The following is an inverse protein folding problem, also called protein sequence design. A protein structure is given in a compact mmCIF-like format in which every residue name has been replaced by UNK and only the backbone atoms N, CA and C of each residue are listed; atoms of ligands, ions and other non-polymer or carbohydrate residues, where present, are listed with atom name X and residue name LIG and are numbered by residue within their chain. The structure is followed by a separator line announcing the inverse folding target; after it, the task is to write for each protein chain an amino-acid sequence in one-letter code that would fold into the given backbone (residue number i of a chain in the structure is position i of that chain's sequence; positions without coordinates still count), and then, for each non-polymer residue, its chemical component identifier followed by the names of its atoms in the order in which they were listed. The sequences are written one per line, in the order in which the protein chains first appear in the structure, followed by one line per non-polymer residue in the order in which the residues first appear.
data_IF_698994203439
#
_entry.id   IF_698994203439
#
_cell.length_a   1.000
_cell.length_b   1.000
_cell.length_c   1.000
_cell.angle_alpha   90.00
_cell.angle_beta   90.00
_cell.angle_gamma   90.00
#
_symmetry.space_group_name_H-M   'P 1'
#
loop_
_entity.id
_entity.type
_entity.pdbx_description
1 polymer ?
#
# COMPACT_ATOMS: atom_id res chain seq x y z
N UNK A 1 16.65 -2.09 19.39
CA UNK A 1 16.57 -1.81 17.72
C UNK A 1 16.56 -0.28 16.83
N UNK A 2 17.14 -0.08 16.44
CA UNK A 2 17.06 1.36 15.31
C UNK A 2 16.15 2.56 16.24
N UNK A 3 17.41 3.24 17.05
CA UNK A 3 17.14 4.45 17.13
C UNK A 3 16.59 6.01 15.74
N UNK A 4 15.98 6.46 16.59
CA UNK A 4 15.65 7.62 15.70
C UNK A 4 16.52 8.30 15.08
N UNK A 5 16.93 8.12 14.03
CA UNK A 5 18.36 8.55 13.42
C UNK A 5 17.88 9.94 12.46
N UNK A 6 18.66 10.82 12.77
CA UNK A 6 18.15 12.54 12.14
C UNK A 6 18.96 12.39 10.81
N UNK A 7 18.05 11.46 9.84
CA UNK A 7 18.89 10.50 9.03
C UNK A 7 17.83 9.99 8.26
N UNK A 8 17.80 9.78 6.77
CA UNK A 8 17.28 8.71 6.29
C UNK A 8 16.55 7.90 7.12
N UNK A 9 15.42 7.15 6.41
CA UNK A 9 14.52 6.10 7.21
C UNK A 9 15.78 4.72 7.38
N UNK A 10 16.24 4.15 8.39
CA UNK A 10 16.72 2.91 8.27
C UNK A 10 15.66 1.62 8.32
N UNK A 11 14.30 2.00 8.19
CA UNK A 11 13.23 0.85 8.38
C UNK A 11 13.58 0.12 6.88
N UNK A 12 13.33 -1.38 7.62
CA UNK A 12 13.86 -2.22 6.12
C UNK A 12 13.12 -1.98 4.83
N UNK A 13 11.84 -1.70 4.83
CA UNK A 13 10.81 -1.51 3.56
C UNK A 13 11.15 0.14 3.21
N UNK A 14 11.16 1.35 4.75
CA UNK A 14 10.55 2.64 4.11
C UNK A 14 11.42 3.71 3.72
N UNK A 15 13.12 2.70 4.27
CA UNK A 15 14.50 3.60 3.79
C UNK A 15 14.62 3.73 2.29
N UNK A 16 14.86 1.97 2.00
CA UNK A 16 15.12 2.14 0.76
C UNK A 16 13.98 2.89 -0.18
N UNK A 17 12.83 2.86 0.04
CA UNK A 17 11.64 3.87 -0.74
C UNK A 17 11.99 5.40 -0.21
N UNK A 18 12.22 5.69 0.74
CA UNK A 18 12.39 7.33 0.94
C UNK A 18 13.44 7.51 0.34
N UNK A 19 14.88 7.07 0.22
CA UNK A 19 16.04 7.21 -0.57
C UNK A 19 15.27 7.62 -2.26
N UNK A 20 14.54 6.79 -2.89
CA UNK A 20 14.87 6.71 -4.14
C UNK A 20 13.48 8.10 -4.27
N UNK A 21 12.40 8.08 -3.44
CA UNK A 21 11.39 9.55 -3.62
C UNK A 21 12.57 10.31 -3.36
N UNK A 22 13.54 10.58 -2.37
CA UNK A 22 14.51 11.51 -1.64
C UNK A 22 15.30 11.85 -2.88
N UNK A 23 15.91 11.05 -3.84
CA UNK A 23 16.42 11.55 -5.36
C UNK A 23 15.75 12.04 -6.22
N UNK A 24 14.23 11.62 -5.94
CA UNK A 24 13.51 12.32 -7.20
C UNK A 24 13.39 13.69 -6.84
N UNK A 25 13.13 13.91 -5.62
CA UNK A 25 12.63 15.09 -4.51
C UNK A 25 13.76 15.78 -5.20
N UNK A 26 14.71 15.56 -4.87
CA UNK A 26 16.25 16.74 -5.01
C UNK A 26 16.14 17.23 -6.64
N UNK A 27 16.25 16.04 -7.75
CA UNK A 27 16.16 16.19 -8.70
C UNK A 27 15.13 17.60 -9.43
N UNK A 28 14.00 17.35 -8.86
CA UNK A 28 12.80 18.48 -9.29
C UNK A 28 13.43 19.71 -8.57
N UNK A 29 13.96 19.66 -7.14
CA UNK A 29 13.80 21.20 -6.49
C UNK A 29 14.96 21.29 -7.12
N UNK A 30 16.40 20.89 -7.70
CA UNK A 30 17.71 21.52 -8.70
C UNK A 30 16.98 22.10 -9.59
N UNK A 31 16.23 21.01 -10.32
CA UNK A 31 15.46 21.89 -11.23
C UNK A 31 14.88 23.30 -11.12
N UNK A 32 14.01 23.01 -10.49
CA UNK A 32 13.10 24.63 -9.85
C UNK A 32 14.14 25.76 -9.43
N UNK A 33 15.48 25.30 -8.66
CA UNK A 33 16.30 26.17 -8.74
C UNK A 33 16.69 26.86 -9.77
N UNK A 34 17.23 25.89 -10.72
CA UNK A 34 17.87 26.36 -11.55
C UNK A 34 17.32 27.37 -12.92
N UNK A 35 15.38 27.14 -12.52
CA UNK A 35 14.65 27.94 -13.89
C UNK A 35 14.57 29.44 -12.32
N UNK A 36 15.12 29.76 -11.58
CA UNK A 36 14.85 30.70 -10.76
C UNK A 36 13.61 30.55 -9.91
N UNK A 37 12.76 29.25 -9.64
CA UNK A 37 12.14 29.49 -8.86
C UNK A 37 11.82 28.17 -7.67
N UNK A 38 12.70 28.33 -6.81
CA UNK A 38 13.05 27.59 -6.13
C UNK A 38 12.42 27.51 -4.98
N UNK A 39 11.05 26.83 -5.33
CA UNK A 39 9.64 26.75 -4.42
C UNK A 39 9.35 25.26 -3.86
N UNK A 40 10.11 25.20 -2.72
CA UNK A 40 9.37 24.15 -2.12
C UNK A 40 7.47 23.40 -2.29
N UNK A 41 6.74 24.32 -2.35
CA UNK A 41 5.47 23.59 -1.88
C UNK A 41 5.40 23.49 -3.51
N UNK A 42 5.92 24.04 -4.95
CA UNK A 42 6.00 23.65 -5.96
C UNK A 42 6.38 22.18 -6.56
N UNK A 43 7.56 21.93 -5.67
CA UNK A 43 8.54 20.82 -5.64
C UNK A 43 7.75 19.64 -5.20
N UNK A 44 6.74 19.75 -4.17
CA UNK A 44 6.01 18.66 -3.82
C UNK A 44 4.81 18.28 -5.11
N UNK A 45 4.40 19.40 -5.47
CA UNK A 45 3.48 18.97 -6.47
C UNK A 45 3.61 18.04 -7.74
N UNK A 46 4.63 18.67 -8.06
CA UNK A 46 5.86 18.28 -9.44
C UNK A 46 5.44 16.66 -8.78
N UNK A 47 6.27 16.96 -7.93
CA UNK A 47 6.76 15.39 -7.29
C UNK A 47 5.58 14.45 -6.82
N UNK A 48 4.39 14.71 -6.53
CA UNK A 48 3.05 14.10 -6.46
C UNK A 48 2.77 13.12 -7.85
N UNK A 49 2.79 15.06 -9.53
CA UNK A 49 2.45 14.52 -10.25
C UNK A 49 3.22 13.37 -11.08
N UNK A 50 4.49 13.04 -10.80
CA UNK A 50 5.44 12.03 -11.15
C UNK A 50 5.28 10.89 -10.33
N UNK A 51 5.02 10.86 -9.17
CA UNK A 51 4.64 9.58 -9.00
C UNK A 51 3.50 9.30 -9.07
N UNK A 52 2.27 9.75 -8.93
CA UNK A 52 0.92 9.27 -10.03
C UNK A 52 0.85 9.08 -11.08
N UNK A 53 1.78 9.39 -11.84
CA UNK A 53 2.15 8.71 -13.03
C UNK A 53 2.61 7.81 -13.46
N UNK A 54 3.76 7.77 -12.87
CA UNK A 54 4.48 5.96 -12.77
C UNK A 54 3.59 4.89 -11.74
N UNK A 55 2.58 5.53 -10.91
CA UNK A 55 1.60 4.47 -10.54
C UNK A 55 0.48 4.22 -11.53
N UNK A 56 0.12 5.00 -12.32
CA UNK A 56 -1.12 5.01 -13.05
C UNK A 56 -1.24 3.19 -13.77
N UNK A 57 -0.07 2.86 -14.55
CA UNK A 57 -0.71 1.63 -15.11
C UNK A 57 -1.33 0.63 -13.44
N UNK A 58 -0.38 0.06 -12.53
CA UNK A 58 -1.13 -0.37 -11.16
C UNK A 58 -2.34 0.04 -10.78
N UNK A 59 -2.54 1.48 -11.01
CA UNK A 59 -4.13 1.95 -10.77
C UNK A 59 -5.06 1.58 -11.82
N UNK A 60 -4.70 1.18 -13.21
CA UNK A 60 -5.70 0.59 -14.02
C UNK A 60 -6.09 -0.65 -13.66
N UNK A 61 -4.85 -1.42 -13.82
CA UNK A 61 -5.70 -2.60 -12.88
C UNK A 61 -5.77 -3.13 -11.61
N UNK A 62 -5.55 -1.95 -10.34
CA UNK A 62 -6.88 -1.91 -9.22
C UNK A 62 -7.91 -1.80 -9.81
N UNK A 63 -8.30 -0.81 -10.46
CA UNK A 63 -9.11 -0.57 -10.68
C UNK A 63 -10.74 -1.72 -12.01
N UNK A 64 -9.86 -2.14 -12.67
CA UNK A 64 -10.31 -3.07 -13.31
C UNK A 64 -10.57 -4.29 -12.36
N UNK A 65 -10.08 -4.72 -11.26
CA UNK A 65 -10.15 -5.58 -10.30
C UNK A 65 -11.47 -5.03 -9.38
N UNK A 66 -11.52 -3.59 -9.06
CA UNK A 66 -12.84 -3.11 -8.31
C UNK A 66 -14.13 -3.08 -9.19
N UNK A 67 -13.96 -3.08 -10.49
CA UNK A 67 -15.16 -3.49 -10.92
C UNK A 67 -15.56 -4.39 -11.53
N UNK A 68 -15.05 -5.76 -11.28
CA UNK A 68 -15.17 -6.83 -11.75
C UNK A 68 -15.70 -7.23 -10.42
N UNK A 69 -15.21 -6.92 -9.34
CA UNK A 69 -15.20 -7.16 -7.61
C UNK A 69 -16.84 -6.43 -7.67
N UNK A 70 -17.30 -5.38 -8.23
CA UNK A 70 -18.79 -4.88 -7.77
C UNK A 70 -19.73 -5.67 -8.74
N UNK A 71 -19.29 -6.02 -10.15
CA UNK A 71 -19.98 -6.99 -10.81
C UNK A 71 -20.42 -8.45 -10.56
N UNK A 72 -19.55 -8.58 -9.59
CA UNK A 72 -19.03 -10.12 -8.66
C UNK A 72 -20.47 -10.11 -7.37
N UNK A 73 -20.24 -8.49 -6.69
CA UNK A 73 -21.16 -8.90 -5.33
C UNK A 73 -22.48 -9.22 -5.12
N UNK A 74 -23.26 -8.82 -6.11
CA UNK A 74 -24.45 -9.84 -6.54
C UNK A 74 -24.68 -11.46 -6.07
N UNK A 75 -23.54 -12.02 -6.78
CA UNK A 75 -23.69 -13.18 -6.83
C UNK A 75 -23.31 -13.63 -5.43
N UNK A 76 -22.31 -13.32 -5.05
CA UNK A 76 -21.97 -13.18 -3.72
C UNK A 76 -22.93 -13.03 -2.37
N UNK A 77 -23.58 -12.03 -2.52
CA UNK A 77 -24.75 -11.84 -1.85
C UNK A 77 -26.10 -12.87 -1.67
N UNK A 78 -26.62 -12.95 -2.97
CA UNK A 78 -27.30 -14.62 -3.31
C UNK A 78 -26.79 -15.87 -2.74
N UNK A 79 -25.44 -16.07 -3.03
CA UNK A 79 -25.04 -17.57 -2.08
C UNK A 79 -24.54 -17.13 -0.47
N UNK A 80 -24.86 -15.56 0.19
CA UNK A 80 -25.29 -15.30 1.58
C UNK A 80 -26.51 -15.91 1.74
N UNK A 81 -27.13 -15.15 0.77
CA UNK A 81 -28.56 -15.17 1.36
C UNK A 81 -29.32 -16.68 1.68
N UNK A 82 -28.86 -17.82 0.28
CA UNK A 82 -29.26 -19.42 0.10
C UNK A 82 -29.14 -19.47 1.61
N UNK A 83 -27.57 -19.37 2.04
CA UNK A 83 -27.39 -20.05 3.46
C UNK A 83 -27.38 -19.28 4.75
N UNK A 84 -28.15 -18.26 4.46
CA UNK A 84 -27.97 -17.30 5.85
C UNK A 84 -28.40 -17.92 7.18
N UNK A 85 -29.39 -19.04 7.05
CA UNK A 85 -29.94 -19.86 8.15
C UNK A 85 -29.46 -20.90 8.32
N UNK A 86 -28.52 -21.81 7.41
CA UNK A 86 -27.99 -22.91 7.88
C UNK A 86 -26.12 -22.83 8.52
N UNK A 87 -26.32 -23.18 9.58
CA UNK A 87 -25.04 -23.69 10.26
C UNK A 87 -24.17 -24.72 10.25
N UNK A 88 -24.96 -25.87 10.10
CA UNK A 88 -24.01 -27.22 9.44
C UNK A 88 -22.82 -27.18 8.56
N UNK A 89 -21.98 -27.29 9.17
CA UNK A 89 -20.63 -28.15 8.66
C UNK A 89 -20.59 -27.95 7.06
N UNK A 90 -21.58 -29.12 6.88
CA UNK A 90 -21.83 -29.30 4.93
C UNK A 90 -22.67 -27.88 4.68
N UNK A 91 -23.20 -27.22 4.89
CA UNK A 91 -23.61 -25.82 4.20
C UNK A 91 -22.49 -25.14 4.59
N UNK A 92 -21.51 -24.85 5.36
CA UNK A 92 -20.39 -23.57 5.07
C UNK A 92 -19.38 -24.09 4.23
N UNK A 93 -18.94 -25.52 4.57
CA UNK A 93 -18.30 -26.34 3.15
C UNK A 93 -18.79 -25.71 1.70
N UNK A 94 -20.16 -26.08 1.36
CA UNK A 94 -20.71 -25.68 0.24
C UNK A 94 -21.07 -24.36 -0.48
N UNK A 95 -21.30 -23.87 0.88
CA UNK A 95 -21.11 -21.95 1.12
C UNK A 95 -19.62 -21.60 0.95
N UNK A 96 -18.74 -21.96 1.19
CA UNK A 96 -17.30 -21.82 0.63
C UNK A 96 -16.91 -21.96 -0.75
N UNK A 97 -17.54 -23.60 -1.00
CA UNK A 97 -17.35 -23.82 -2.61
C UNK A 97 -17.71 -23.06 -3.55
N UNK A 98 -18.71 -22.52 -3.23
CA UNK A 98 -19.83 -21.82 -4.56
C UNK A 98 -19.27 -20.25 -4.18
N UNK A 99 -18.49 -19.86 -3.39
CA UNK A 99 -18.30 -18.75 -3.02
C UNK A 99 -16.96 -18.65 -3.81
N UNK A 100 -15.93 -19.45 -3.95
CA UNK A 100 -14.62 -19.80 -4.27
C UNK A 100 -15.00 -19.99 -6.15
N UNK A 101 -16.33 -20.91 -6.11
CA UNK A 101 -16.37 -20.55 -7.81
C UNK A 101 -16.81 -18.98 -8.53
N UNK A 102 -17.51 -18.46 -7.67
CA UNK A 102 -17.90 -17.00 -8.04
C UNK A 102 -16.39 -16.38 -7.90
N UNK A 103 -16.08 -16.42 -7.51
CA UNK A 103 -14.10 -15.49 -7.16
C UNK A 103 -13.85 -16.08 -8.57
N UNK A 104 -13.44 -17.44 -8.61
CA UNK A 104 -13.22 -17.90 -10.19
C UNK A 104 -13.44 -17.03 -11.08
N UNK A 105 -14.76 -17.86 -11.48
CA UNK A 105 -15.34 -17.15 -12.58
C UNK A 105 -15.35 -15.53 -13.31
N UNK A 106 -15.03 -15.12 -12.05
CA UNK A 106 -14.70 -13.33 -11.69
C UNK A 106 -13.27 -13.24 -12.00
N UNK A 107 -12.41 -13.97 -11.74
CA UNK A 107 -11.20 -13.78 -11.55
C UNK A 107 -10.41 -13.09 -10.47
N UNK A 108 -11.42 -13.04 -9.78
CA UNK A 108 -10.88 -12.12 -8.41
C UNK A 108 -10.46 -12.76 -7.45
N UNK A 109 -10.25 -12.12 -6.43
CA UNK A 109 -9.37 -12.99 -5.22
C UNK A 109 -10.01 -12.03 -4.12
N UNK A 110 -10.19 -12.83 -2.87
CA UNK A 110 -10.50 -11.89 -1.65
C UNK A 110 -9.22 -11.18 -1.10
N UNK A 111 -8.21 -11.15 -1.46
CA UNK A 111 -7.12 -10.33 -1.15
C UNK A 111 -6.64 -9.13 -1.79
N UNK A 112 -7.17 -9.15 -3.17
CA UNK A 112 -6.90 -8.07 -4.28
C UNK A 112 -7.21 -6.55 -3.89
N UNK A 113 -8.04 -6.38 -2.87
CA UNK A 113 -9.24 -4.94 -2.70
C UNK A 113 -7.95 -4.67 -1.66
N UNK A 114 -7.30 -5.40 -0.61
CA UNK A 114 -6.72 -4.82 0.38
C UNK A 114 -5.17 -4.76 -0.29
N UNK A 115 -5.01 -5.12 -1.06
CA UNK A 115 -3.44 -5.52 -1.92
C UNK A 115 -3.14 -3.45 -2.43
N UNK A 116 -4.07 -2.95 -2.65
CA UNK A 116 -3.84 -1.68 -3.18
C UNK A 116 -3.54 -0.63 -1.68
N UNK A 117 -3.80 -0.89 -0.33
CA UNK A 117 -3.85 -0.18 0.60
C UNK A 117 -2.53 -1.03 1.44
N UNK A 118 -2.29 -1.74 0.96
CA UNK A 118 -1.03 -2.61 1.59
C UNK A 118 0.12 -1.38 0.77
N UNK A 119 0.07 -1.53 -0.75
CA UNK A 119 1.21 -0.61 -1.47
C UNK A 119 0.76 0.80 -1.49
N UNK A 120 -0.23 1.46 -1.00
CA UNK A 120 -0.04 2.59 -1.10
C UNK A 120 0.68 3.36 0.45
N UNK A 121 0.64 2.61 1.64
CA UNK A 121 0.79 3.00 2.67
C UNK A 121 2.39 3.03 3.10
N UNK A 122 3.18 2.08 2.53
CA UNK A 122 4.61 2.22 2.87
C UNK A 122 5.27 3.75 1.78
N UNK A 123 4.42 4.43 0.56
CA UNK A 123 4.65 4.97 -0.11
C UNK A 123 4.67 6.26 0.61
N UNK A 124 3.11 6.52 1.46
CA UNK A 124 2.40 7.48 2.05
C UNK A 124 3.86 7.83 3.24
N UNK A 125 3.94 7.17 3.88
CA UNK A 125 5.11 7.42 5.01
C UNK A 125 6.53 7.67 4.23
N UNK A 126 6.91 7.20 3.27
CA UNK A 126 8.13 7.41 2.71
C UNK A 126 7.85 9.04 2.41
N UNK A 127 6.62 9.29 1.62
CA UNK A 127 6.25 10.73 1.08
C UNK A 127 6.52 11.60 2.44
N UNK A 128 5.70 11.44 3.72
CA UNK A 128 5.85 11.88 4.21
C UNK A 128 7.24 11.89 5.16
N UNK A 129 8.13 11.05 5.05
CA UNK A 129 9.63 11.59 5.46
C UNK A 129 10.45 12.63 5.05
N UNK A 130 10.17 12.34 3.41
CA UNK A 130 10.89 13.31 2.83
C UNK A 130 10.39 14.41 2.51
N UNK A 131 8.63 14.93 2.48
CA UNK A 131 8.19 16.26 2.88
C UNK A 131 9.08 17.12 4.37
N UNK A 132 8.82 15.94 5.45
CA UNK A 132 8.77 16.29 6.63
C UNK A 132 10.14 16.87 7.08
N UNK A 133 11.06 15.79 6.34
CA UNK A 133 13.10 16.33 6.64
C UNK A 133 13.43 16.29 5.61
N UNK A 134 12.77 17.66 4.14
CA UNK A 134 13.30 17.77 3.39
C UNK A 134 14.69 17.96 3.09
N UNK A 135 15.52 18.52 4.44
CA UNK A 135 17.47 18.68 4.18
C UNK A 135 17.61 17.48 4.47
N UNK A 136 16.90 16.45 5.07
CA UNK A 136 17.86 15.15 4.55
C UNK A 136 18.08 14.47 3.14
N UNK A 137 17.19 15.02 2.45
CA UNK A 137 16.97 14.54 1.22
C UNK A 137 17.26 15.45 -0.18
N UNK A 138 17.34 16.72 0.51
CA UNK A 138 18.17 17.89 -0.80
C UNK A 138 19.21 18.31 -0.31
N UNK A 139 19.99 18.31 -0.98
CA UNK A 139 21.23 18.81 -0.12
C UNK A 139 21.27 20.24 -0.15
N UNK A 140 20.65 20.62 -1.25
CA UNK A 140 20.95 22.38 -1.34
C UNK A 140 20.10 23.04 -0.53
N UNK A 141 19.19 22.48 0.16
CA UNK A 141 18.20 22.75 1.48
C UNK A 141 19.14 22.71 2.35
N UNK A 142 19.74 21.26 2.88
CA UNK A 142 20.69 21.32 4.22
C UNK A 142 21.39 22.66 4.11
N UNK A 143 22.38 22.96 3.37
CA UNK A 143 23.60 23.60 2.91
C UNK A 143 22.98 25.06 3.38
N UNK A 144 21.77 25.52 3.35
CA UNK A 144 20.96 27.23 3.86
C UNK A 144 21.32 27.07 5.59
N UNK A 145 21.30 25.68 6.04
CA UNK A 145 21.86 25.67 7.40
C UNK A 145 23.25 25.76 7.83
N UNK A 146 24.30 25.19 6.85
CA UNK A 146 25.39 25.29 7.18
C UNK A 146 26.18 25.86 8.15
N UNK A 147 25.75 26.84 7.60
CA UNK A 147 26.54 27.99 7.95
C UNK A 147 26.33 28.23 9.40
N UNK A 148 25.17 28.72 9.57
CA UNK A 148 24.24 28.64 10.89
C UNK A 148 24.79 27.69 12.03
N UNK A 149 24.37 26.84 11.46
CA UNK A 149 24.41 25.04 12.71
C UNK A 149 25.71 25.01 12.83
N UNK A 150 27.06 25.23 11.68
CA UNK A 150 28.56 24.99 12.38
C UNK A 150 29.05 26.09 13.38
N UNK A 151 28.55 27.32 13.43
CA UNK A 151 28.31 28.06 14.66
C UNK A 151 27.77 27.94 16.09
N UNK A 152 26.45 27.33 15.79
CA UNK A 152 25.76 27.28 16.56
C UNK A 152 25.37 26.16 17.64
N UNK A 153 26.53 25.04 17.27
CA UNK A 153 26.78 23.35 17.31
C UNK A 153 27.97 23.88 18.66
N UNK A 154 28.66 25.57 18.43
CA UNK A 154 30.12 25.71 19.72
C UNK A 154 28.86 26.71 20.31
N UNK A 155 27.96 27.48 20.05
CA UNK A 155 27.58 28.29 21.30
C UNK A 155 27.08 27.60 22.27
N UNK A 156 27.45 27.64 23.54
CA UNK A 156 27.11 27.76 24.97
C UNK A 156 25.47 27.96 25.19
N UNK A 157 25.01 26.86 25.92
CA UNK A 157 23.56 26.52 25.76
C UNK A 157 22.55 26.77 24.72
N UNK A 158 23.26 26.50 23.63
CA UNK A 158 22.85 26.48 22.27
C UNK A 158 21.67 24.88 22.06
N UNK A 159 22.48 23.88 22.49
CA UNK A 159 21.55 22.66 22.86
C UNK A 159 20.37 22.43 23.68
N UNK A 160 20.99 23.42 24.76
CA UNK A 160 19.87 23.23 25.48
C UNK A 160 18.41 24.24 25.65
N UNK A 161 18.80 25.43 24.75
CA UNK A 161 17.81 26.56 23.65
C UNK A 161 17.31 25.46 22.87
N UNK A 162 17.36 25.03 22.14
CA UNK A 162 16.68 24.01 21.15
C UNK A 162 16.06 22.97 21.38
N UNK A 163 16.28 22.69 22.76
CA UNK A 163 15.54 21.15 22.85
C UNK A 163 14.09 22.43 23.84
N UNK A 164 13.60 23.89 23.95
CA UNK A 164 12.92 24.45 24.75
C UNK A 164 11.88 24.03 23.30
N UNK A 165 12.24 24.51 21.96
CA UNK A 165 11.34 24.35 20.95
C UNK A 165 10.26 23.43 21.60
N UNK A 166 8.68 23.71 20.58
CA UNK A 166 7.77 23.28 20.42
C UNK A 166 8.20 21.46 19.85
N UNK A 167 8.57 21.69 18.63
CA UNK A 167 8.97 20.46 17.96
C UNK A 167 9.81 19.47 18.71
N UNK A 168 10.53 20.13 19.52
CA UNK A 168 11.97 19.38 19.79
C UNK A 168 11.73 18.22 20.50
N UNK A 169 10.87 18.36 21.22
CA UNK A 169 10.58 16.69 22.02
C UNK A 169 10.62 15.52 21.26
N UNK A 170 10.26 15.85 19.87
CA UNK A 170 10.69 14.28 18.95
C UNK A 170 11.86 14.21 18.50
N UNK A 171 12.99 14.33 19.38
CA UNK A 171 14.15 14.59 18.67
C UNK A 171 14.66 14.20 20.60
N UNK A 172 14.06 14.00 21.47
CA UNK A 172 14.42 13.78 22.41
C UNK A 172 15.82 12.42 22.59
N UNK A 173 15.44 11.33 21.85
CA UNK A 173 16.10 10.43 21.57
C UNK A 173 17.64 10.48 21.13
N UNK A 174 17.56 12.09 20.06
CA UNK A 174 18.62 12.41 19.45
C UNK A 174 19.68 13.30 20.26
N UNK A 175 18.98 14.00 21.08
CA UNK A 175 19.77 14.75 22.23
C UNK A 175 20.11 14.03 23.28
N UNK A 176 19.48 12.69 23.61
CA UNK A 176 20.49 12.00 25.03
C UNK A 176 21.18 10.63 23.95
N UNK A 177 21.47 10.34 22.87
CA UNK A 177 22.33 9.68 22.29
C UNK A 177 23.90 10.09 22.24
N UNK A 178 24.83 8.47 22.29
CA UNK A 178 26.32 9.32 22.24
C UNK A 178 27.02 9.84 21.41
N UNK A 179 26.37 9.62 20.18
CA UNK A 179 26.58 10.02 18.92
C UNK A 179 26.88 11.56 19.18
N UNK A 180 25.57 12.41 19.85
CA UNK A 180 25.44 13.65 20.17
C UNK A 180 26.54 14.18 20.83
N UNK A 181 26.31 13.62 22.15
CA UNK A 181 27.17 13.99 23.36
C UNK A 181 28.58 14.10 22.74
N UNK A 182 28.97 12.85 21.36
CA UNK A 182 30.56 13.35 21.21
C UNK A 182 31.09 14.43 19.76
N UNK A 183 29.90 15.58 19.80
CA UNK A 183 29.87 16.99 18.94
C UNK A 183 29.86 16.43 17.35
N UNK A 184 29.35 15.55 17.12
CA UNK A 184 29.54 14.99 15.62
C UNK A 184 28.86 15.57 14.07
N UNK A 185 29.26 15.12 13.23
CA UNK A 185 27.74 15.71 12.09
C UNK A 185 26.51 15.00 12.50
N UNK A 186 26.21 14.39 13.89
CA UNK A 186 25.32 13.66 14.39
C UNK A 186 24.42 15.25 15.41
N UNK A 187 24.87 15.88 15.92
CA UNK A 187 24.76 17.25 16.48
C UNK A 187 24.54 17.80 15.53
N UNK A 188 25.00 18.35 14.63
CA UNK A 188 24.72 19.21 13.32
C UNK A 188 23.51 19.07 12.52
N UNK A 189 23.55 17.76 12.46
CA UNK A 189 22.20 17.25 11.76
C UNK A 189 20.92 17.24 12.90
N UNK A 190 21.07 17.34 14.04
CA UNK A 190 20.23 17.79 14.83
C UNK A 190 19.54 18.87 15.55
N UNK A 191 20.39 19.78 15.16
CA UNK A 191 20.44 21.30 14.76
C UNK A 191 19.71 21.57 13.81
N UNK A 192 19.66 21.06 12.49
CA UNK A 192 19.48 21.28 11.39
C UNK A 192 17.65 20.67 11.55
N UNK A 193 17.47 19.34 12.12
CA UNK A 193 15.77 19.00 12.19
C UNK A 193 15.12 20.15 13.14
N UNK A 194 15.73 20.54 14.16
CA UNK A 194 14.71 21.06 14.83
C UNK A 194 14.43 22.53 14.28
N UNK A 195 15.55 23.15 13.58
CA UNK A 195 15.43 24.18 12.92
C UNK A 195 14.71 24.41 11.49
N UNK A 196 14.53 23.41 11.28
CA UNK A 196 13.57 23.23 10.06
C UNK A 196 12.34 23.13 10.56
N UNK A 197 11.77 22.74 11.72
CA UNK A 197 10.57 22.41 12.21
C UNK A 197 10.48 23.84 12.93
N UNK A 198 10.91 24.89 13.21
CA UNK A 198 10.93 26.14 13.40
C UNK A 198 9.55 26.46 13.08
N UNK A 199 8.64 27.68 14.22
CA UNK A 199 8.13 28.29 13.48
C UNK A 199 8.64 29.68 13.54
N UNK A 200 8.26 30.74 13.06
CA UNK A 200 9.01 31.92 12.46
C UNK A 200 8.69 32.34 13.73
N UNK A 201 8.31 32.40 15.16
CA UNK A 201 8.41 33.06 16.12
C UNK A 201 9.54 32.32 17.02
N UNK A 202 9.87 30.92 16.90
CA UNK A 202 11.17 30.23 17.23
C UNK A 202 12.10 30.69 16.63
N UNK A 203 12.42 30.91 15.75
CA UNK A 203 13.31 31.69 14.35
C UNK A 203 13.79 33.02 14.99
N UNK A 204 13.11 33.93 15.19
CA UNK A 204 13.13 35.10 16.10
C UNK A 204 13.80 35.44 17.50
N UNK A 205 12.97 34.00 18.69
CA UNK A 205 13.83 33.62 20.14
C UNK A 205 14.87 33.30 19.37
N UNK A 206 15.39 32.47 18.48
CA UNK A 206 16.82 32.21 18.21
C UNK A 206 17.82 33.60 18.07
N UNK A 207 17.47 34.13 17.36
CA UNK A 207 18.05 35.80 17.44
C UNK A 207 18.54 36.13 18.46
N UNK A 208 16.99 36.55 19.41
CA UNK A 208 17.26 37.24 20.28
C UNK A 208 18.26 36.44 21.04
N UNK A 209 18.67 35.25 21.03
CA UNK A 209 19.06 34.41 22.12
C UNK A 209 20.56 34.75 22.25
N UNK A 210 21.09 34.30 20.54
CA UNK A 210 22.21 34.50 20.61
C UNK A 210 22.43 35.37 19.69
N UNK A 211 22.71 37.23 19.95
CA UNK A 211 22.84 38.39 18.89
C UNK A 211 24.20 37.74 18.20
N UNK A 212 25.16 37.57 18.87
CA UNK A 212 26.51 37.30 17.94
C UNK A 212 26.17 36.42 16.62
N UNK A 213 25.00 35.47 16.52
CA UNK A 213 24.77 34.96 15.13
C UNK A 213 23.47 35.44 14.55
N UNK A 214 22.98 36.67 14.76
CA UNK A 214 21.57 37.43 14.45
C UNK A 214 21.69 37.63 13.19
N UNK A 215 23.01 37.43 12.38
CA UNK A 215 22.82 38.00 11.21
C UNK A 215 22.57 36.48 9.84
N UNK A 216 23.56 35.47 10.59
CA UNK A 216 23.13 34.34 10.11
C UNK A 216 21.96 33.82 10.41
N UNK A 217 21.61 33.47 11.79
CA UNK A 217 19.56 33.13 11.67
C UNK A 217 18.80 33.94 10.72
N UNK A 218 19.07 35.62 10.51
CA UNK A 218 18.07 35.67 9.28
C UNK A 218 18.52 35.81 7.97
N UNK A 219 19.75 35.51 7.89
CA UNK A 219 19.96 35.07 6.14
C UNK A 219 19.53 33.71 5.84
N UNK A 220 19.90 32.67 7.23
CA UNK A 220 19.18 31.12 6.81
C UNK A 220 17.74 30.95 7.19
N UNK A 221 16.71 32.26 7.68
CA UNK A 221 15.72 32.39 8.11
C UNK A 221 14.97 32.59 6.51
N UNK A 222 15.67 33.65 6.04
CA UNK A 222 14.89 34.76 5.00
C UNK A 222 14.91 33.94 3.68
N UNK A 223 16.32 32.99 3.72
CA UNK A 223 16.60 31.97 2.41
C UNK A 223 15.40 30.74 2.78
N UNK A 224 14.83 30.08 3.54
CA UNK A 224 14.52 29.06 3.66
C UNK A 224 12.65 30.03 3.71
N UNK A 225 12.55 30.79 4.17
CA UNK A 225 11.14 31.50 3.80
C UNK A 225 11.04 32.08 2.27
N UNK A 226 11.82 32.29 1.84
CA UNK A 226 11.77 32.04 0.20
C UNK A 226 11.51 30.58 -0.64
N UNK A 227 12.26 29.71 0.12
CA UNK A 227 11.90 28.45 0.07
C UNK A 227 10.72 27.62 0.05
N UNK A 228 10.31 28.18 1.45
CA UNK A 228 8.88 28.14 1.78
C UNK A 228 7.74 28.48 1.40
N UNK A 229 8.07 29.90 0.62
CA UNK A 229 7.25 30.59 0.22
C UNK A 229 6.26 29.49 -1.05
N UNK A 230 4.98 29.69 -1.15
CA UNK A 230 4.08 29.24 -1.75
C UNK A 230 2.70 29.94 -2.09
N UNK A 231 2.44 30.62 -3.39
CA UNK A 231 1.12 32.11 -2.86
C UNK A 231 0.92 32.78 -2.15
N UNK A 232 2.07 33.01 -1.62
CA UNK A 232 2.43 34.11 -0.55
C UNK A 232 2.30 33.83 0.81
N UNK A 233 1.90 32.10 0.76
CA UNK A 233 1.99 31.52 2.21
C UNK A 233 2.93 30.74 2.43
N UNK A 234 3.64 30.77 3.82
CA UNK A 234 4.97 30.05 4.01
C UNK A 234 4.39 28.10 4.56
N UNK A 235 4.68 27.57 4.18
CA UNK A 235 4.13 26.12 3.76
C UNK A 235 4.81 25.64 5.18
N UNK A 236 5.52 26.01 6.06
CA UNK A 236 6.36 25.57 7.16
C UNK A 236 5.31 25.80 7.98
N UNK A 237 4.24 26.93 8.18
CA UNK A 237 3.19 27.17 9.50
C UNK A 237 2.07 26.32 8.61
N UNK A 238 1.54 26.40 10.07
CA UNK A 238 -0.35 25.68 9.87
C UNK A 238 -1.00 26.84 9.31
N UNK A 239 -2.08 26.20 8.57
CA UNK A 239 -3.01 27.10 8.11
C UNK A 239 -3.94 28.00 9.29
N UNK A 240 -4.18 26.92 10.78
CA UNK A 240 -4.35 27.86 12.11
C UNK A 240 -3.72 28.58 12.21
N UNK A 241 -2.26 28.33 12.49
CA UNK A 241 -1.41 29.41 12.75
C UNK A 241 -1.31 30.60 11.83
N UNK A 242 -1.15 30.75 10.42
CA UNK A 242 -1.42 31.75 9.61
C UNK A 242 -2.46 32.60 9.85
N UNK A 243 -3.59 31.98 9.83
CA UNK A 243 -5.03 32.55 9.99
C UNK A 243 -5.16 33.44 10.90
N UNK A 244 -4.68 32.81 12.56
CA UNK A 244 -4.38 33.71 13.66
C UNK A 244 -3.41 34.48 13.74
N UNK A 245 -1.75 34.58 12.83
CA UNK A 245 -1.24 35.67 13.00
C UNK A 245 -1.76 36.88 12.06
N UNK A 246 -2.45 35.93 10.38
CA UNK A 246 -3.13 37.07 9.60
C UNK A 246 -3.97 38.27 9.90
N UNK A 247 -4.91 37.73 11.11
CA UNK A 247 -6.40 38.25 11.78
C UNK A 247 -5.22 39.21 12.56
N UNK A 248 -3.95 39.40 12.90
CA UNK A 248 -3.77 40.21 14.31
C UNK A 248 -2.69 40.85 13.11
N UNK A 249 -2.17 40.85 11.72
CA UNK A 249 -1.64 41.65 11.40
C UNK A 249 -2.53 42.56 9.95
N UNK A 250 -3.86 42.24 10.12
CA UNK A 250 -4.81 42.73 8.79
C UNK A 250 -4.59 41.86 7.57
N UNK A 251 -3.85 40.92 6.77
CA UNK A 251 -3.99 40.43 6.47
C UNK A 251 -4.58 39.27 5.44
N UNK A 252 -5.90 39.62 5.51
CA UNK A 252 -7.33 39.35 5.38
C UNK A 252 -7.21 38.37 3.81
N UNK A 253 -6.48 38.24 2.88
CA UNK A 253 -6.07 37.62 1.61
C UNK A 253 -5.05 36.14 2.28
N UNK A 254 -4.15 36.55 3.19
CA UNK A 254 -3.62 35.11 3.76
C UNK A 254 -4.43 34.34 4.29
N UNK A 255 -5.35 34.78 5.26
CA UNK A 255 -6.58 34.39 5.87
C UNK A 255 -7.26 33.19 4.67
N UNK A 256 -7.64 33.96 3.83
CA UNK A 256 -8.57 33.12 2.59
C UNK A 256 -7.55 32.24 1.87
N UNK A 257 -6.47 32.48 1.69
CA UNK A 257 -5.48 31.22 1.01
C UNK A 257 -5.02 30.25 1.65
N UNK A 258 -4.72 30.43 3.19
CA UNK A 258 -5.09 29.36 4.29
C UNK A 258 -6.19 28.58 4.54
N UNK A 259 -7.36 28.90 4.92
CA UNK A 259 -8.52 28.42 4.82
C UNK A 259 -8.85 27.51 3.14
N UNK A 260 -8.70 27.67 2.12
CA UNK A 260 -8.54 27.17 1.02
C UNK A 260 -8.40 25.78 1.25
N UNK A 261 -7.33 25.74 1.84
CA UNK A 261 -5.98 24.59 1.60
C UNK A 261 -7.08 23.45 2.51
N UNK A 262 -7.39 23.40 3.87
CA UNK A 262 -8.66 22.32 4.29
C UNK A 262 -9.62 22.34 3.60
N UNK A 263 -10.66 23.37 3.08
CA UNK A 263 -11.69 23.33 2.13
C UNK A 263 -11.33 22.27 1.04
N UNK A 264 -10.37 23.05 0.12
CA UNK A 264 -9.91 21.81 -0.80
C UNK A 264 -9.42 20.48 -0.77
N UNK A 265 -8.92 20.60 0.37
CA UNK A 265 -8.94 19.00 1.13
C UNK A 265 -10.35 18.08 1.06
N UNK A 266 -11.41 18.28 1.98
CA UNK A 266 -12.43 18.13 1.86
C UNK A 266 -13.29 17.78 0.78
N UNK A 267 -13.18 18.83 0.21
CA UNK A 267 -13.58 18.97 -1.79
C UNK A 267 -13.13 17.87 -2.41
N UNK A 268 -12.02 17.67 -2.77
CA UNK A 268 -11.57 16.75 -3.58
C UNK A 268 -11.48 15.36 -3.14
N UNK A 269 -11.53 15.06 -1.81
CA UNK A 269 -11.29 14.23 -0.85
C UNK A 269 -12.75 13.58 -1.25
N UNK A 270 -14.25 14.01 -0.86
CA UNK A 270 -15.23 14.01 -1.45
C UNK A 270 -15.75 13.55 -2.76
N UNK A 271 -14.49 14.30 -3.93
CA UNK A 271 -14.71 13.92 -5.44
C UNK A 271 -14.51 12.70 -5.42
N UNK A 272 -13.39 12.33 -5.02
CA UNK A 272 -12.42 10.88 -4.80
C UNK A 272 -13.48 9.90 -4.35
N UNK A 273 -14.18 10.26 -3.40
CA UNK A 273 -14.95 8.96 -3.11
C UNK A 273 -16.13 8.97 -3.96
N UNK A 274 -16.65 9.69 -4.52
CA UNK A 274 -17.88 9.51 -5.53
C UNK A 274 -17.29 9.50 -6.84
N UNK A 275 -16.36 9.40 -7.28
CA UNK A 275 -15.57 8.76 -8.75
C UNK A 275 -14.83 7.68 -8.11
N UNK A 276 -14.85 6.78 -7.11
CA UNK A 276 -14.38 5.07 -6.77
C UNK A 276 -15.85 4.61 -6.99
N UNK A 277 -15.65 3.77 -7.53
CA UNK A 277 -16.77 2.84 -8.09
C UNK A 277 -17.44 1.88 -6.24
N UNK A 278 -18.65 2.51 -6.10
CA UNK A 278 -19.08 2.18 -4.66
C UNK A 278 -19.78 0.98 -5.04
N UNK A 279 -19.84 -0.15 -4.16
CA UNK A 279 -20.85 -1.07 -4.45
C UNK A 279 -22.08 -0.94 -4.37
N UNK A 280 -22.98 -1.24 -5.03
CA UNK A 280 -24.81 -1.16 -5.12
C UNK A 280 -25.39 -2.01 -3.96
N UNK A 281 -25.11 -1.02 -3.14
CA UNK A 281 -26.10 -1.74 -2.40
C UNK A 281 -27.84 -1.19 -2.07
N UNK A 282 -28.68 -1.66 -2.93
CA UNK A 282 -29.69 -1.43 -2.79
C UNK A 282 -30.64 -2.48 -1.84
N UNK A 283 -30.23 -1.41 -0.77
CA UNK A 283 -31.45 -2.16 0.29
C UNK A 283 -31.03 -2.54 1.49
N UNK A 284 -31.38 -3.14 2.21
CA UNK A 284 -30.88 -4.34 3.40
C UNK A 284 -30.87 -5.75 2.76
N UNK A 285 -29.76 -6.06 3.08
CA UNK A 285 -29.40 -7.94 2.47
C UNK A 285 -30.32 -8.63 3.51
N UNK A 286 -31.13 -8.42 4.22
CA UNK A 286 -31.38 -8.46 5.61
C UNK A 286 -29.91 -9.67 6.26
N UNK A 287 -28.81 -9.68 5.78
CA UNK A 287 -28.01 -9.78 6.38
C UNK A 287 -26.94 -9.74 7.07
N UNK A 288 -26.44 -8.68 8.48
CA UNK A 288 -26.58 -8.19 9.09
C UNK A 288 -24.48 -8.43 9.04
N UNK A 289 -23.96 -8.96 8.49
CA UNK A 289 -22.60 -9.20 8.62
C UNK A 289 -22.24 -8.17 7.05
N UNK A 290 -22.98 -8.57 6.43
CA UNK A 290 -22.95 -7.85 4.89
C UNK A 290 -23.49 -6.05 5.36
N UNK A 291 -24.58 -5.82 5.59
CA UNK A 291 -25.15 -5.18 5.99
C UNK A 291 -23.72 -3.72 7.12
N UNK A 292 -23.48 -4.40 8.16
CA UNK A 292 -22.62 -3.85 8.61
C UNK A 292 -21.30 -3.51 8.24
N UNK A 293 -20.69 -4.49 7.59
CA UNK A 293 -19.97 -3.85 6.40
C UNK A 293 -20.00 -2.73 5.20
N UNK A 294 -20.95 -2.75 4.69
CA UNK A 294 -21.20 -1.99 3.87
C UNK A 294 -21.30 -0.57 4.66
N UNK A 295 -21.89 -0.55 5.84
CA UNK A 295 -21.98 0.70 7.01
C UNK A 295 -21.28 1.24 7.09
N UNK A 296 -19.94 0.29 7.79
CA UNK A 296 -18.81 0.92 7.54
C UNK A 296 -17.94 1.22 6.68
N UNK A 297 -17.81 1.07 5.07
CA UNK A 297 -17.58 1.53 4.61
C UNK A 297 -17.73 2.96 3.80
N UNK A 298 -19.41 3.10 4.53
CA UNK A 298 -20.22 4.15 3.73
C UNK A 298 -19.88 5.18 4.80
N UNK A 299 -19.73 4.70 6.43
CA UNK A 299 -19.08 5.45 7.35
C UNK A 299 -17.46 6.09 7.02
N UNK A 300 -16.85 4.99 6.91
CA UNK A 300 -15.56 5.36 6.39
C UNK A 300 -15.45 6.45 5.26
N UNK A 301 -16.14 6.40 4.41
CA UNK A 301 -16.07 7.30 3.10
C UNK A 301 -16.72 9.07 3.58
N UNK A 302 -17.57 8.87 4.35
CA UNK A 302 -18.72 10.04 4.99
C UNK A 302 -17.38 10.99 6.04
N UNK A 303 -16.57 10.28 6.57
CA UNK A 303 -15.78 10.47 7.95
C UNK A 303 -14.29 11.19 7.51
N UNK A 304 -13.70 10.36 6.16
CA UNK A 304 -12.13 10.81 5.32
C UNK A 304 -12.19 12.17 5.01
N UNK A 305 -13.51 12.86 4.05
CA UNK A 305 -13.26 14.12 3.81
C UNK A 305 -13.03 15.38 5.28
N UNK A 306 -13.74 14.98 5.97
CA UNK A 306 -13.63 15.75 7.71
C UNK A 306 -12.29 15.78 8.10
N UNK A 307 -11.57 14.59 8.37
CA UNK A 307 -10.62 14.30 8.78
C UNK A 307 -9.61 14.98 8.02
N UNK A 308 -9.82 14.80 6.63
CA UNK A 308 -8.96 15.62 5.76
C UNK A 308 -8.85 16.85 5.93
N UNK A 309 -10.07 17.51 6.17
CA UNK A 309 -10.07 19.09 6.33
C UNK A 309 -9.50 19.41 7.84
N UNK A 310 -9.77 18.59 8.87
CA UNK A 310 -9.23 18.96 9.81
C UNK A 310 -7.14 18.51 10.15
N UNK A 311 -7.42 17.67 9.46
CA UNK A 311 -5.29 17.50 9.55
C UNK A 311 -4.93 18.67 8.45
N UNK A 312 -5.26 18.66 7.58
CA UNK A 312 -4.72 20.13 6.79
C UNK A 312 -4.78 21.15 7.64
N UNK A 313 -5.74 21.53 8.24
CA UNK A 313 -6.00 23.18 9.14
C UNK A 313 -5.29 22.84 10.50
N UNK A 314 -4.09 22.02 11.26
CA UNK A 314 -3.48 21.70 11.96
C UNK A 314 -2.20 21.19 11.71
N UNK A 315 -1.91 20.50 10.65
CA UNK A 315 -0.06 20.01 10.24
C UNK A 315 0.10 21.39 9.37
N UNK A 316 1.32 21.36 9.25
CA UNK A 316 1.92 22.58 8.36
C UNK A 316 1.38 22.68 6.76
N UNK A 317 1.19 23.67 6.12
CA UNK A 317 0.40 23.83 5.03
C UNK A 317 1.46 23.50 3.96
N UNK A 318 2.41 22.85 3.47
CA UNK A 318 3.64 21.94 3.12
C UNK A 318 2.47 20.36 3.14
N UNK A 319 2.16 19.71 3.83
CA UNK A 319 1.29 18.64 4.00
C UNK A 319 0.10 18.62 3.44
N UNK A 320 -0.57 19.91 3.64
CA UNK A 320 -1.66 20.52 2.65
C UNK A 320 -2.15 20.24 1.53
N UNK A 321 -0.82 21.14 0.85
CA UNK A 321 -0.61 21.05 -0.20
C UNK A 321 -0.70 19.84 -1.07
N UNK A 322 0.45 19.04 -0.24
CA UNK A 322 0.61 17.41 -0.74
C UNK A 322 -0.57 16.84 -1.07
N UNK A 323 -1.32 17.05 -0.19
CA UNK A 323 -2.77 16.23 -0.04
C UNK A 323 -3.52 16.59 -0.90
N UNK A 324 -4.12 18.47 -1.04
CA UNK A 324 -4.61 18.72 -2.14
C UNK A 324 -3.90 18.69 -3.95
N UNK A 325 -2.96 18.65 -3.78
CA UNK A 325 -2.32 18.48 -5.35
C UNK A 325 -2.60 16.79 -5.64
N UNK A 326 -2.45 15.96 -4.62
CA UNK A 326 -2.87 14.31 -4.93
C UNK A 326 -3.93 14.07 -4.83
N UNK A 327 -5.31 15.08 -4.82
CA UNK A 327 -6.66 14.50 -4.70
C UNK A 327 -6.78 15.14 -5.71
N UNK A 328 -6.78 16.35 -6.22
CA UNK A 328 -6.91 16.61 -7.79
C UNK A 328 -6.24 15.80 -8.87
N UNK A 329 -4.64 15.77 -8.62
CA UNK A 329 -4.59 14.48 -9.43
C UNK A 329 -4.76 13.37 -9.62
N UNK A 330 -5.29 12.76 -8.54
CA UNK A 330 -6.13 11.66 -8.87
C UNK A 330 -7.47 11.44 -8.99
N UNK A 331 -8.16 12.89 -9.42
CA UNK A 331 -9.32 13.04 -9.79
C UNK A 331 -9.19 13.32 -11.18
N UNK A 332 -7.88 13.80 -11.67
CA UNK A 332 -8.38 13.50 -13.01
C UNK A 332 -7.46 12.17 -13.87
N UNK A 333 -7.02 11.53 -12.62
CA UNK A 333 -6.96 10.00 -13.30
C UNK A 333 -7.71 9.52 -13.37
N UNK A 334 -8.57 9.66 -11.89
CA UNK A 334 -9.74 8.52 -11.93
C UNK A 334 -10.47 8.70 -13.49
N UNK A 335 -11.27 10.05 -13.83
CA UNK A 335 -11.57 10.23 -15.00
C UNK A 335 -10.88 9.39 -15.97
N UNK A 336 -9.40 9.79 -16.24
CA UNK A 336 -9.21 9.24 -17.43
C UNK A 336 -9.25 7.26 -17.29
N UNK A 337 -8.78 6.89 -16.04
CA UNK A 337 -8.84 5.17 -16.21
C UNK A 337 -10.49 5.46 -16.23
N UNK A 338 -11.46 5.87 -15.67
CA UNK A 338 -13.11 5.16 -15.46
C UNK A 338 -13.00 5.37 -16.83
N UNK A 339 -12.66 6.37 -17.79
CA UNK A 339 -13.07 6.21 -18.94
C UNK A 339 -12.30 5.16 -20.19
N UNK A 340 -10.93 4.84 -19.43
CA UNK A 340 -10.52 3.51 -20.19
C UNK A 340 -11.42 2.19 -20.07
N UNK A 341 -11.66 2.21 -18.79
CA UNK A 341 -12.15 0.93 -18.22
C UNK A 341 -13.16 0.76 -18.41
N UNK A 342 -14.30 2.20 -18.97
CA UNK A 342 -15.85 1.86 -19.06
C UNK A 342 -15.58 1.38 -20.86
N UNK A 343 -14.53 1.42 -21.74
CA UNK A 343 -14.28 0.98 -22.99
C UNK A 343 -14.29 -1.11 -23.37
N UNK A 344 -13.84 -1.35 -21.58
CA UNK A 344 -13.54 -2.67 -21.59
C UNK A 344 -14.58 -3.41 -21.23
N UNK A 345 -15.17 -4.43 -22.37
CA UNK A 345 -16.10 -5.13 -21.96
C UNK A 345 -15.87 -6.42 -20.86
N UNK A 346 -16.55 -6.31 -19.73
CA UNK A 346 -16.46 -6.81 -18.59
C UNK A 346 -16.78 -8.38 -19.12
N UNK A 347 -18.14 -8.88 -19.86
CA UNK A 347 -18.65 -9.63 -20.15
C UNK A 347 -17.76 -10.46 -20.66
N UNK A 348 -16.97 -10.25 -21.54
CA UNK A 348 -16.01 -10.64 -22.35
C UNK A 348 -15.14 -10.97 -21.67
N UNK A 349 -14.20 -10.23 -20.62
CA UNK A 349 -13.35 -10.50 -19.64
C UNK A 349 -13.92 -11.87 -17.92
N UNK A 350 -15.12 -11.65 -18.48
CA UNK A 350 -15.37 -13.16 -17.13
C UNK A 350 -15.94 -14.25 -18.13
N UNK A 351 -15.89 -14.55 -19.72
CA UNK A 351 -15.91 -15.38 -20.24
C UNK A 351 -14.60 -15.86 -20.92
N UNK A 352 -13.58 -15.13 -21.00
CA UNK A 352 -12.19 -15.51 -21.05
C UNK A 352 -11.76 -16.51 -19.56
N UNK A 353 -12.14 -15.75 -18.48
CA UNK A 353 -11.67 -16.24 -17.07
C UNK A 353 -12.11 -17.78 -16.60
N UNK A 354 -13.75 -17.50 -17.18
CA UNK A 354 -14.19 -19.30 -17.30
C UNK A 354 -13.97 -20.04 -17.95
N UNK A 355 -13.63 -20.53 -19.72
CA UNK A 355 -12.36 -20.43 -20.47
C UNK A 355 -11.35 -21.13 -19.87
N UNK A 356 -10.70 -20.14 -19.12
CA UNK A 356 -8.90 -20.40 -18.67
C UNK A 356 -9.59 -21.32 -18.05
N UNK A 357 -10.22 -21.35 -16.89
CA UNK A 357 -10.44 -21.97 -15.65
C UNK A 357 -11.05 -23.68 -15.94
N UNK A 358 -12.12 -23.65 -17.03
CA UNK A 358 -12.15 -24.92 -17.52
C UNK A 358 -10.92 -25.70 -18.38
N UNK A 359 -10.07 -24.51 -18.65
CA UNK A 359 -8.77 -25.05 -19.51
C UNK A 359 -7.91 -25.54 -18.07
N UNK A 360 -7.69 -25.19 -17.13
CA UNK A 360 -7.44 -25.11 -16.10
C UNK A 360 -7.30 -26.54 -15.33
N UNK A 361 -9.03 -26.46 -15.19
CA UNK A 361 -9.40 -27.88 -14.78
C UNK A 361 -9.13 -28.92 -15.51
N UNK A 362 -9.31 -28.99 -17.08
CA UNK A 362 -8.95 -29.86 -17.84
C UNK A 362 -7.17 -30.52 -17.81
N UNK A 363 -6.78 -29.61 -17.19
CA UNK A 363 -5.14 -29.80 -17.54
C UNK A 363 -4.95 -30.53 -16.39
N UNK A 364 -5.47 -30.41 -15.30
CA UNK A 364 -5.44 -30.67 -13.93
C UNK A 364 -5.80 -32.17 -14.11
N UNK A 365 -7.15 -31.98 -14.48
CA UNK A 365 -7.58 -33.60 -14.76
C UNK A 365 -6.74 -34.67 -15.45
N UNK A 366 -6.77 -34.57 -16.39
CA UNK A 366 -5.54 -34.85 -16.92
C UNK A 366 -3.93 -34.81 -16.26
N UNK A 367 -3.24 -34.07 -15.48
CA UNK A 367 -2.11 -34.22 -14.97
C UNK A 367 -2.47 -35.04 -13.61
N UNK A 368 -3.69 -35.52 -12.87
CA UNK A 368 -4.13 -36.12 -11.70
C UNK A 368 -4.06 -37.37 -12.60
N UNK A 369 -4.72 -37.74 -13.65
CA UNK A 369 -5.01 -39.22 -14.17
C UNK A 369 -3.76 -39.59 -14.38
N UNK A 370 -3.07 -38.57 -15.45
CA UNK A 370 -1.50 -39.43 -15.33
C UNK A 370 -0.77 -39.73 -14.07
N UNK A 371 -0.51 -38.60 -13.24
CA UNK A 371 0.41 -39.12 -11.89
C UNK A 371 -0.85 -40.48 -11.02
N UNK A 372 -1.92 -40.85 -11.06
CA UNK A 372 -2.64 -42.04 -10.23
C UNK A 372 -2.29 -42.86 -11.83
N UNK A 373 -1.82 -42.69 -12.57
CA UNK A 373 -1.62 -43.85 -13.56
C UNK A 373 -0.07 -44.21 -13.29
N UNK A 374 0.68 -42.94 -13.36
CA UNK A 374 1.58 -43.25 -13.56
C UNK A 374 2.60 -43.97 -11.61
N UNK A 375 1.73 -43.59 -10.84
CA UNK A 375 1.57 -44.19 -9.18
C UNK A 375 1.36 -46.07 -9.37
N UNK A 376 0.04 -46.09 -10.02
CA UNK A 376 -0.55 -47.85 -10.45
C UNK A 376 0.35 -48.29 -10.90
N UNK A 377 0.87 -47.52 -11.93
CA UNK A 377 2.75 -48.36 -12.86
C UNK A 377 3.67 -49.16 -12.22
N UNK A 378 4.10 -47.73 -11.08
CA UNK A 378 4.99 -47.89 -10.36
C UNK A 378 4.72 -48.74 -8.80
N UNK A 379 3.51 -49.41 -9.09
CA UNK A 379 3.58 -49.79 -7.49
C UNK A 379 3.45 -50.90 -8.22
N UNK A 380 3.00 -51.54 -9.24
CA UNK A 380 2.82 -53.06 -10.14
C UNK A 380 4.82 -53.39 -9.96
N UNK A 381 5.70 -52.43 -10.72
CA UNK A 381 7.11 -53.01 -10.81
C UNK A 381 7.61 -52.97 -9.59
N UNK A 382 6.81 -52.58 -8.38
CA UNK A 382 7.63 -52.94 -7.09
C UNK A 382 7.83 -54.28 -6.93
N UNK A 383 6.39 -54.82 -6.81
CA UNK A 383 6.07 -55.81 -6.43
C UNK A 383 7.21 -57.31 -7.51
N UNK A 384 7.10 -56.80 -8.61
CA UNK A 384 7.66 -57.38 -9.78
C UNK A 384 9.70 -57.82 -9.59
N UNK A 385 10.28 -56.37 -8.55
CA UNK A 385 11.48 -56.54 -8.57
C UNK A 385 11.75 -57.31 -7.19
N UNK A 386 10.91 -57.81 -6.11
CA UNK A 386 10.85 -58.35 -4.94
C UNK A 386 11.14 -59.94 -5.38
N UNK A 387 10.91 -59.77 -6.69
CA UNK A 387 10.45 -61.66 -6.74
C UNK A 387 12.26 -62.14 -7.45
N UNK A 388 12.66 -61.29 -8.25
CA UNK A 388 14.28 -61.58 -8.20
C UNK A 388 15.35 -62.49 -7.46
N UNK A 389 14.65 -62.97 -6.58
CA UNK A 389 15.44 -64.08 -5.14
C UNK A 389 14.89 -65.28 -4.76
N UNK A 390 13.64 -65.61 -5.48
CA UNK A 390 12.97 -66.50 -4.56
C UNK A 390 12.91 -67.99 -6.02
N UNK A 391 13.08 -68.50 -5.16
CA UNK A 391 13.51 -69.87 -5.22
C UNK A 391 11.98 -70.45 -6.49
N UNK A 392 12.29 -71.60 -7.50
CA UNK A 392 11.27 -71.60 -8.27
C UNK A 392 10.19 -72.29 -7.54
N UNK A 393 10.29 -73.58 -6.71
CA UNK A 393 9.10 -73.64 -5.80
C UNK A 393 8.47 -72.58 -4.40
N UNK A 394 8.96 -71.34 -4.34
CA UNK A 394 8.41 -70.57 -3.79
C UNK A 394 7.53 -69.39 -4.76
N UNK A 395 8.17 -69.57 -6.13
CA UNK A 395 7.37 -68.68 -7.22
C UNK A 395 6.15 -69.56 -7.26
N UNK A 396 5.98 -70.98 -7.58
CA UNK A 396 4.93 -71.96 -7.54
C UNK A 396 3.51 -72.04 -6.50
N UNK A 397 4.02 -71.56 -4.92
CA UNK A 397 3.22 -71.72 -4.14
C UNK A 397 3.20 -70.21 -3.87
N UNK A 398 3.44 -68.95 -4.13
CA UNK A 398 3.01 -68.00 -4.57
C UNK A 398 1.78 -67.92 -5.69
N UNK A 399 1.71 -68.70 -6.50
CA UNK A 399 0.55 -69.10 -7.89
C UNK A 399 -0.27 -69.45 -7.49
N UNK A 400 -0.03 -70.54 -6.40
CA UNK A 400 -1.46 -71.30 -5.86
C UNK A 400 -2.36 -70.39 -5.10
N UNK A 401 -1.22 -69.84 -4.21
CA UNK A 401 -2.19 -68.73 -3.03
C UNK A 401 -2.81 -68.15 -3.65
N UNK A 402 -2.47 -67.20 -4.79
CA UNK A 402 -3.11 -66.09 -6.08
C UNK A 402 -4.15 -66.99 -6.63
N UNK A 403 -4.18 -68.06 -6.70
CA UNK A 403 -5.26 -68.74 -7.34
C UNK A 403 -6.54 -69.15 -6.27
N UNK A 404 -6.07 -68.81 -5.36
CA UNK A 404 -6.82 -69.44 -3.91
C UNK A 404 -7.65 -68.63 -3.52
N UNK A 405 -7.09 -67.10 -3.43
CA UNK A 405 -7.69 -65.77 -2.74
C UNK A 405 -9.15 -65.86 -3.11
N UNK A 406 -9.87 -65.51 -2.24
CA UNK A 406 -11.67 -65.04 -2.57
C UNK A 406 -11.92 -64.09 -3.79
N UNK A 407 -12.32 -64.10 -4.54
CA UNK A 407 -11.79 -63.01 -5.73
C UNK A 407 -13.82 -62.15 -5.86
N UNK A 408 -13.30 -61.17 -5.43
CA UNK A 408 -14.62 -59.92 -5.20
C UNK A 408 -15.62 -60.43 -6.81
N UNK A 409 -16.58 -60.57 -6.97
CA UNK A 409 -17.26 -60.62 -8.12
C UNK A 409 -17.28 -58.88 -8.97
N UNK A 410 -17.36 -59.31 -10.69
CA UNK A 410 -17.11 -58.14 -11.07
C UNK A 410 -15.71 -57.58 -11.20
N UNK A 411 -14.31 -57.89 -10.81
CA UNK A 411 -13.29 -57.71 -10.28
C UNK A 411 -12.70 -58.24 -12.12
N UNK A 412 -11.72 -57.40 -12.60
CA UNK A 412 -10.78 -57.70 -13.95
C UNK A 412 -10.25 -59.09 -14.11
N UNK A 413 -10.05 -59.63 -12.95
CA UNK A 413 -9.36 -60.80 -12.47
C UNK A 413 -10.05 -61.54 -12.54
N UNK A 414 -11.47 -61.42 -12.36
CA UNK A 414 -12.58 -62.34 -12.32
C UNK A 414 -13.14 -62.73 -14.10
N UNK A 415 -13.13 -61.34 -14.64
CA UNK A 415 -13.18 -61.32 -16.04
C UNK A 415 -11.94 -61.97 -17.16
N UNK A 416 -10.75 -61.83 -16.55
CA UNK A 416 -9.81 -61.99 -17.34
C UNK A 416 -9.90 -64.21 -17.12
N UNK A 417 -10.44 -64.23 -16.10
CA UNK A 417 -10.69 -65.97 -16.26
C UNK A 417 -12.01 -66.40 -16.65
N UNK A 418 -12.88 -65.82 -16.98
CA UNK A 418 -14.39 -66.24 -17.73
C UNK A 418 -13.65 -66.30 -19.34
N UNK A 419 -12.69 -65.54 -19.57
CA UNK A 419 -12.23 -65.22 -20.67
C UNK A 419 -11.22 -66.85 -21.20
N UNK A 420 -10.64 -67.07 -20.11
CA UNK A 420 -9.67 -67.87 -20.20
C UNK A 420 -10.26 -69.87 -19.90
N UNK A 421 -11.21 -68.96 -18.85
CA UNK A 421 -12.20 -70.78 -19.03
C UNK A 421 -13.19 -70.98 -20.01
N UNK A 422 -13.69 -69.93 -21.12
CA UNK A 422 -14.54 -70.14 -22.14
C UNK A 422 -13.75 -70.57 -23.00
N UNK A 423 -11.63 -70.00 -23.44
CA UNK A 423 -11.00 -70.60 -24.43
C UNK A 423 -10.95 -71.80 -23.96
N UNK A 424 -10.67 -72.36 -22.72
CA UNK A 424 -10.32 -73.96 -22.61
C UNK A 424 -11.58 -74.54 -23.08
N UNK A 425 -12.53 -74.35 -23.00
CA UNK A 425 -13.76 -74.96 -22.96
C UNK A 425 -14.63 -75.20 -24.32
N UNK A 426 -13.67 -74.31 -25.40
CA UNK A 426 -14.32 -73.84 -27.16
C UNK A 426 -13.05 -74.10 -27.60
N UNK A 427 -11.81 -75.10 -27.13
CA UNK A 427 -10.80 -76.13 -27.72
C UNK A 427 -10.64 -77.05 -27.68
N UNK A 428 -12.06 -77.31 -27.96
CA UNK A 428 -12.06 -78.67 -28.94
C UNK A 428 -11.90 -79.34 -30.26
#
# INVERSE_FOLDING_TARGET
MTGILLTKSNAFIIGPVSQLLGYLMNGIFTVLEKIGIPSIGLAIIIFTLVIYLCMMPLTVKQQKFSKLSAKMNPELQAIQSKYKNKKDNDSMIKMNEETKAVYKKYGVSPSGSCLQLVIQLPILWALYRVIYNFPAYVPNVKAVFSTLVDKLVTADGASAFLQTFKNASQYAKQFSSSSFVAGSDYMKNTFIDVLNKASSAEWMSLKTEFPSLATDVQNTYDTLSRFNNFLGLNIANSPSYIIKDAFQSGSYLLVVGALMIPILAALTQFLNVKLMPQPTNNGSTGNEQADAMAASMKSMNMMMPIMSAIFCFTLPTGMGIYWVAGAVIRSIQQVVINRHIDKIDFDEVIRKNMEKEEENRRKSKDTVAKSTVNQSARMNTKYLNSTSGLSQKEKDVIIEKAKAAPKKEGSIAAKANMVHDYMEQNNK
#
